data_IF_659687187805
#
_entry.id   IF_659687187805
#
_cell.length_a   1.000
_cell.length_b   1.000
_cell.length_c   1.000
_cell.angle_alpha   90.00
_cell.angle_beta   90.00
_cell.angle_gamma   90.00
#
_symmetry.space_group_name_H-M   'P 1'
#
loop_
_entity.id
_entity.type
_entity.pdbx_description
1 polymer ?
#
# COMPACT_ATOMS: atom_id res chain seq x y z
N UNK A 1 9.68 13.02 -14.18
CA UNK A 1 7.93 12.41 -14.17
C UNK A 1 7.33 11.41 -14.96
N UNK A 2 6.82 11.05 -13.87
CA UNK A 2 6.16 9.92 -14.44
C UNK A 2 4.85 10.01 -15.16
N UNK A 3 4.48 9.38 -16.43
CA UNK A 3 3.26 9.81 -17.11
C UNK A 3 2.25 8.42 -17.09
N UNK A 4 1.20 8.57 -18.17
CA UNK A 4 0.23 7.64 -17.92
C UNK A 4 0.93 6.13 -18.66
N UNK A 5 1.65 6.48 -19.11
CA UNK A 5 2.29 5.24 -19.82
C UNK A 5 3.12 4.47 -18.71
N UNK A 6 3.43 5.02 -17.85
CA UNK A 6 4.18 4.47 -16.55
C UNK A 6 3.37 3.73 -15.50
N UNK A 7 2.05 4.36 -15.72
CA UNK A 7 1.05 3.94 -14.95
C UNK A 7 0.68 2.50 -15.11
N UNK A 8 0.51 2.95 -16.40
CA UNK A 8 -0.21 1.70 -17.88
C UNK A 8 0.78 0.57 -17.67
N UNK A 9 2.17 0.58 -17.86
CA UNK A 9 2.66 0.02 -18.12
C UNK A 9 3.76 -0.87 -16.49
N UNK A 10 2.76 -0.40 -15.54
CA UNK A 10 3.15 -0.86 -14.15
C UNK A 10 2.74 -2.51 -13.98
N UNK A 11 3.43 -3.29 -13.37
CA UNK A 11 3.32 -4.92 -12.75
C UNK A 11 2.26 -4.34 -11.62
N UNK A 12 2.44 -3.87 -10.58
CA UNK A 12 1.69 -3.13 -9.77
C UNK A 12 1.66 -1.34 -9.17
N UNK A 13 0.42 -1.16 -9.28
CA UNK A 13 -0.02 0.43 -8.17
C UNK A 13 -0.76 0.46 -6.49
N UNK A 14 -0.38 1.33 -6.08
CA UNK A 14 -0.81 1.63 -4.69
C UNK A 14 -0.81 2.97 -4.48
N UNK A 15 -1.78 3.57 -3.36
CA UNK A 15 -1.81 4.93 -3.00
C UNK A 15 -1.81 4.40 -1.76
N UNK A 16 -1.56 6.10 -0.82
CA UNK A 16 -1.55 5.92 0.38
C UNK A 16 -2.31 7.08 1.11
N UNK A 17 -3.19 6.62 2.28
CA UNK A 17 -3.50 7.89 3.15
C UNK A 17 -3.37 7.61 4.41
N UNK A 18 -3.50 8.65 5.48
CA UNK A 18 -3.24 8.81 6.78
C UNK A 18 -4.38 7.91 7.16
N UNK A 19 -5.83 7.89 6.66
CA UNK A 19 -7.37 6.67 6.72
C UNK A 19 -6.92 5.55 6.18
N UNK A 20 -6.27 5.17 5.12
CA UNK A 20 -6.79 4.02 4.56
C UNK A 20 -5.33 3.40 4.49
N UNK A 21 -4.30 3.65 5.12
CA UNK A 21 -2.97 2.89 5.04
C UNK A 21 -2.41 3.09 3.58
N UNK A 22 -1.88 1.98 3.14
CA UNK A 22 -1.46 1.39 1.44
C UNK A 22 -2.78 0.73 1.23
N UNK A 23 -3.39 1.53 -0.05
CA UNK A 23 -4.27 0.75 -1.05
C UNK A 23 -4.51 0.06 -2.34
N UNK A 24 -4.17 -0.81 -2.60
CA UNK A 24 -4.16 -1.70 -4.16
C UNK A 24 -4.86 -0.92 -4.97
N UNK A 25 -4.02 -0.90 -6.01
CA UNK A 25 -5.47 -0.10 -7.38
C UNK A 25 -5.23 -1.70 -8.09
N UNK A 26 -6.16 -2.25 -8.65
CA UNK A 26 -6.00 -3.27 -9.48
C UNK A 26 -6.60 -2.75 -10.97
N UNK A 27 -7.58 -1.48 -11.03
CA UNK A 27 -7.79 -0.75 -12.29
C UNK A 27 -7.43 0.88 -12.21
N UNK A 28 -7.43 1.56 -13.37
CA UNK A 28 -7.94 2.65 -13.67
C UNK A 28 -8.88 3.19 -14.65
N UNK A 29 -9.42 3.81 -14.44
CA UNK A 29 -10.98 3.73 -15.50
C UNK A 29 -11.10 2.29 -16.40
N UNK A 30 -11.07 2.43 -17.59
CA UNK A 30 -11.19 0.84 -18.25
C UNK A 30 -10.37 -0.30 -18.07
N UNK A 31 -9.07 0.27 -17.83
CA UNK A 31 -7.78 -0.38 -17.62
C UNK A 31 -7.19 -0.85 -16.55
N UNK A 32 -7.03 -2.29 -16.56
CA UNK A 32 -6.87 -3.53 -15.58
C UNK A 32 -4.59 -2.90 -15.23
N UNK A 33 -4.47 -2.78 -14.21
CA UNK A 33 -3.22 -2.28 -13.91
C UNK A 33 -2.45 -4.05 -13.73
N UNK A 34 -1.39 -4.25 -14.22
CA UNK A 34 -0.50 -5.56 -13.99
C UNK A 34 -1.27 -6.76 -13.97
N UNK A 35 -1.87 -7.57 -13.10
CA UNK A 35 -2.68 -8.88 -12.70
C UNK A 35 -4.54 -8.55 -12.31
N UNK A 36 -4.55 -7.41 -12.12
CA UNK A 36 -5.74 -6.71 -11.49
C UNK A 36 -6.04 -7.52 -10.14
N UNK A 37 -5.04 -7.54 -9.49
CA UNK A 37 -5.17 -8.11 -8.16
C UNK A 37 -3.82 -7.57 -7.66
N UNK A 38 -3.62 -7.74 -6.21
CA UNK A 38 -2.66 -6.59 -5.49
C UNK A 38 -1.90 -7.79 -6.22
N UNK A 39 -0.50 -7.08 -6.09
CA UNK A 39 0.80 -7.80 -6.76
C UNK A 39 2.00 -8.41 -5.47
N UNK A 40 2.94 -9.02 -5.32
CA UNK A 40 3.81 -9.49 -4.20
C UNK A 40 4.30 -7.99 -3.52
N UNK A 41 4.60 -7.57 -4.33
CA UNK A 41 5.39 -5.69 -3.19
C UNK A 41 4.20 -5.32 -2.51
N UNK A 42 3.21 -4.62 -3.22
CA UNK A 42 2.14 -3.96 -2.56
C UNK A 42 1.74 -5.01 -1.25
N UNK A 43 1.47 -6.48 -1.19
CA UNK A 43 0.85 -7.36 0.16
C UNK A 43 2.13 -6.74 1.01
N UNK A 44 3.28 -7.09 0.63
CA UNK A 44 4.82 -7.24 1.77
C UNK A 44 4.68 -6.12 2.21
N UNK A 45 4.56 -4.66 1.43
CA UNK A 45 4.24 -3.19 2.34
C UNK A 45 3.48 -3.06 2.82
N UNK A 46 2.34 -3.47 2.93
CA UNK A 46 0.57 -3.52 3.45
C UNK A 46 1.11 -3.87 5.10
N UNK A 47 2.08 -5.52 4.63
CA UNK A 47 2.09 -5.78 6.13
C UNK A 47 3.35 -5.08 6.86
N UNK A 48 4.10 -4.71 6.11
CA UNK A 48 5.20 -4.12 7.14
C UNK A 48 5.02 -2.75 7.47
N UNK A 49 4.19 -1.90 6.64
CA UNK A 49 3.47 -0.78 7.39
C UNK A 49 3.04 -1.15 8.76
N UNK A 50 1.99 -2.15 8.51
CA UNK A 50 1.03 -2.14 9.57
C UNK A 50 1.91 -2.96 10.77
N UNK A 51 2.62 -4.03 10.69
CA UNK A 51 3.50 -4.19 11.58
C UNK A 51 4.49 -3.19 12.24
N UNK A 52 4.86 -1.76 11.60
CA UNK A 52 5.53 -1.01 11.91
C UNK A 52 4.60 -0.26 12.73
N UNK A 53 3.54 0.18 11.95
CA UNK A 53 2.53 0.87 13.15
C UNK A 53 2.12 0.54 14.36
N UNK A 54 2.09 -0.78 14.47
CA UNK A 54 2.05 -0.95 15.86
C UNK A 54 3.06 -1.15 16.83
N UNK A 55 4.51 -1.40 16.30
CA UNK A 55 5.47 -1.42 17.05
C UNK A 55 5.61 -0.18 17.54
N UNK A 56 5.10 1.47 16.83
CA UNK A 56 5.27 2.64 16.68
C UNK A 56 4.59 3.12 17.88
N UNK A 57 3.31 2.59 17.89
CA UNK A 57 1.85 2.75 18.79
C UNK A 57 1.55 2.19 19.93
N UNK A 58 2.59 0.51 20.15
CA UNK A 58 2.63 0.19 20.91
C UNK A 58 2.74 1.00 22.37
N UNK A 59 3.72 2.11 21.90
CA UNK A 59 4.45 2.77 23.26
C UNK A 59 4.05 3.77 24.80
N UNK A 60 2.47 3.64 24.42
CA UNK A 60 1.92 4.51 25.57
C UNK A 60 1.03 3.45 26.26
N UNK A 61 1.09 2.28 26.11
CA UNK A 61 0.47 1.55 26.69
C UNK A 61 1.40 0.57 27.87
N UNK A 62 2.41 1.18 28.16
CA UNK A 62 3.52 0.22 29.30
C UNK A 62 4.08 1.54 30.34
N UNK A 63 2.57 2.21 30.42
CA UNK A 63 3.07 2.56 32.40
C UNK A 63 2.57 1.53 33.14
N UNK A 64 3.66 0.94 33.32
CA UNK A 64 3.39 -0.35 34.00
C UNK A 64 3.94 0.46 35.10
N UNK A 65 3.52 0.77 36.85
CA UNK A 65 3.48 1.16 37.70
C UNK A 65 4.88 0.62 38.39
#
# INVERSE_FOLDING_TARGET
VLHDADLFGADEAFFTSTTRELVPIAQVDERTIGAGKPGAVTRALLARFRAKAQELTAGDAVIKN
#
